data_IF_601493674461
#
_entry.id   IF_601493674461
#
_cell.length_a   1.000
_cell.length_b   1.000
_cell.length_c   1.000
_cell.angle_alpha   90.00
_cell.angle_beta   90.00
_cell.angle_gamma   90.00
#
_symmetry.space_group_name_H-M   'P 1'
#
loop_
_entity.id
_entity.type
_entity.pdbx_description
1 polymer ?
#
# COMPACT_ATOMS: atom_id res chain seq x y z
N UNK A 1 2.98 -12.62 -12.73
CA UNK A 1 2.82 -13.22 -11.19
C UNK A 1 4.23 -13.78 -10.93
N UNK A 2 5.38 -12.83 -10.26
CA UNK A 2 6.43 -13.55 -9.66
C UNK A 2 6.16 -14.39 -8.39
N UNK A 3 5.89 -15.96 -8.45
CA UNK A 3 5.97 -16.29 -7.67
C UNK A 3 7.36 -16.47 -6.39
N UNK A 4 7.34 -15.76 -5.38
CA UNK A 4 8.40 -15.49 -4.69
C UNK A 4 8.53 -16.30 -3.65
N UNK A 5 9.04 -17.37 -4.18
CA UNK A 5 9.64 -19.04 -3.32
C UNK A 5 10.36 -18.11 -1.65
N UNK A 6 9.47 -18.55 -1.27
CA UNK A 6 9.69 -18.11 0.96
C UNK A 6 10.87 -19.20 1.08
N UNK A 7 12.07 -19.13 0.28
CA UNK A 7 13.07 -20.26 1.07
C UNK A 7 13.40 -20.15 2.63
N UNK A 8 12.33 -20.18 3.40
CA UNK A 8 12.43 -19.96 5.02
C UNK A 8 12.72 -21.85 5.04
N UNK A 9 13.37 -22.63 5.06
CA UNK A 9 14.05 -23.86 5.56
C UNK A 9 13.01 -23.88 6.81
N UNK A 10 11.82 -24.26 6.71
CA UNK A 10 11.03 -24.48 8.07
C UNK A 10 12.35 -25.49 9.10
N UNK A 11 12.47 -25.46 10.04
CA UNK A 11 13.66 -25.93 11.24
C UNK A 11 12.46 -26.79 11.30
N UNK A 12 12.82 -28.23 10.56
CA UNK A 12 12.00 -29.64 11.68
C UNK A 12 12.13 -29.80 12.55
N UNK A 13 13.09 -29.05 13.38
CA UNK A 13 13.65 -29.01 14.97
C UNK A 13 12.19 -28.67 15.73
N UNK A 14 11.59 -29.28 16.25
CA UNK A 14 10.29 -29.51 17.32
C UNK A 14 11.32 -29.47 18.85
N UNK A 15 11.06 -28.51 19.92
CA UNK A 15 11.64 -28.40 21.66
C UNK A 15 10.73 -29.53 21.93
N UNK A 16 10.94 -30.10 22.98
CA UNK A 16 10.36 -31.21 23.47
C UNK A 16 9.42 -30.73 25.02
N UNK A 17 7.74 -31.48 24.46
CA UNK A 17 6.77 -31.46 24.84
C UNK A 17 7.20 -31.72 26.26
N UNK A 18 5.80 -31.25 27.22
CA UNK A 18 5.67 -31.43 28.51
C UNK A 18 5.48 -33.63 28.64
N UNK A 19 4.78 -33.85 27.88
CA UNK A 19 4.89 -35.23 27.90
C UNK A 19 6.16 -35.97 27.87
N UNK A 20 6.92 -35.49 26.71
CA UNK A 20 8.32 -36.09 26.17
C UNK A 20 9.29 -35.76 27.99
N UNK A 21 9.29 -34.82 28.54
CA UNK A 21 10.32 -34.59 29.66
C UNK A 21 9.18 -35.38 30.97
N UNK A 22 7.96 -35.34 30.85
CA UNK A 22 7.68 -37.10 32.04
C UNK A 22 8.23 -38.29 31.61
N UNK A 23 8.24 -38.19 30.11
CA UNK A 23 8.46 -40.08 29.85
C UNK A 23 10.28 -39.73 29.94
N UNK A 24 11.08 -39.22 29.70
CA UNK A 24 12.10 -38.61 30.37
C UNK A 24 12.83 -39.26 31.71
N UNK A 25 11.46 -38.22 32.70
CA UNK A 25 11.83 -38.43 34.28
C UNK A 25 11.37 -40.00 34.50
N UNK A 26 10.98 -40.38 33.81
CA UNK A 26 10.40 -41.92 33.96
C UNK A 26 11.68 -43.49 33.65
N UNK A 27 11.80 -42.58 32.71
CA UNK A 27 13.31 -43.80 32.37
C UNK A 27 14.46 -43.34 32.71
N UNK A 28 14.83 -42.05 33.25
CA UNK A 28 15.88 -41.83 33.73
C UNK A 28 15.62 -42.28 35.36
N UNK A 29 14.54 -42.08 35.92
CA UNK A 29 14.62 -43.01 37.60
C UNK A 29 14.53 -44.53 37.45
N UNK A 30 14.26 -45.39 36.29
CA UNK A 30 14.05 -46.26 36.00
C UNK A 30 15.87 -46.58 35.54
N UNK A 31 17.23 -45.93 35.50
CA UNK A 31 18.43 -46.15 35.61
C UNK A 31 18.55 -46.04 33.56
N UNK A 32 17.71 -45.46 32.60
CA UNK A 32 18.22 -45.51 30.96
C UNK A 32 18.92 -44.74 31.20
N UNK A 33 19.92 -45.30 30.33
CA UNK A 33 20.87 -44.17 29.61
C UNK A 33 20.85 -43.00 28.84
N UNK A 34 21.41 -41.86 28.93
CA UNK A 34 20.92 -40.55 28.01
C UNK A 34 20.71 -40.92 26.61
N UNK A 35 21.74 -41.77 26.21
CA UNK A 35 21.61 -42.66 24.98
C UNK A 35 20.27 -43.82 24.50
N UNK A 36 20.01 -44.48 25.57
CA UNK A 36 19.05 -44.72 25.31
C UNK A 36 17.34 -44.21 25.26
N UNK A 37 17.25 -43.51 26.32
CA UNK A 37 15.93 -42.69 26.35
C UNK A 37 16.01 -41.62 24.61
N UNK A 38 17.29 -41.68 24.46
CA UNK A 38 17.46 -40.15 23.25
C UNK A 38 16.67 -41.24 21.90
N UNK A 39 17.06 -42.77 21.85
CA UNK A 39 16.61 -43.34 20.76
C UNK A 39 15.06 -43.58 20.97
N UNK A 40 14.75 -44.02 22.13
CA UNK A 40 13.20 -44.36 22.35
C UNK A 40 12.03 -43.38 21.91
N UNK A 41 12.57 -41.40 22.11
CA UNK A 41 11.98 -40.40 21.55
C UNK A 41 12.64 -40.00 20.40
N UNK A 42 13.32 -40.68 19.40
CA UNK A 42 13.81 -39.89 18.10
C UNK A 42 14.41 -38.68 18.31
N UNK A 43 14.84 -38.81 19.83
CA UNK A 43 15.93 -37.26 19.81
C UNK A 43 17.57 -37.33 20.33
N UNK A 44 18.49 -36.24 19.68
CA UNK A 44 20.22 -36.46 19.49
C UNK A 44 19.96 -36.82 21.89
N UNK A 45 20.78 -38.06 21.87
CA UNK A 45 21.00 -37.86 23.39
C UNK A 45 21.70 -35.98 24.05
N UNK A 46 22.36 -35.53 23.08
CA UNK A 46 22.89 -34.54 24.02
C UNK A 46 21.24 -33.36 24.12
N UNK A 47 20.59 -33.43 23.33
CA UNK A 47 18.92 -33.20 24.32
C UNK A 47 18.70 -33.68 25.18
N UNK A 48 18.28 -34.94 25.81
CA UNK A 48 18.41 -35.32 26.85
C UNK A 48 19.45 -34.94 28.05
N UNK A 49 20.38 -34.87 27.33
CA UNK A 49 21.34 -34.58 28.56
C UNK A 49 20.94 -33.15 29.11
N UNK A 50 20.81 -32.17 28.06
CA UNK A 50 20.59 -30.55 27.98
C UNK A 50 19.11 -30.49 29.10
N UNK A 51 18.41 -31.71 29.08
CA UNK A 51 16.90 -31.51 29.54
C UNK A 51 17.08 -31.81 31.14
N UNK A 52 17.77 -33.21 31.48
CA UNK A 52 18.66 -33.32 32.80
C UNK A 52 18.75 -32.36 33.69
N UNK A 53 20.30 -31.36 32.65
CA UNK A 53 20.34 -30.60 33.14
C UNK A 53 19.72 -29.11 33.84
N UNK A 54 18.93 -28.81 32.69
CA UNK A 54 18.07 -27.83 32.75
C UNK A 54 16.41 -28.27 33.84
N UNK A 55 15.90 -29.17 34.12
CA UNK A 55 15.05 -30.05 35.32
C UNK A 55 15.98 -30.36 36.42
N UNK A 56 17.04 -30.41 36.87
CA UNK A 56 17.87 -31.13 37.87
C UNK A 56 17.87 -30.43 39.19
N UNK A 57 17.10 -30.72 40.17
CA UNK A 57 17.04 -29.54 41.56
C UNK A 57 17.84 -30.70 42.41
N UNK A 58 18.16 -30.08 43.64
CA UNK A 58 18.54 -31.09 44.83
C UNK A 58 17.71 -30.89 45.47
N UNK A 59 17.46 -31.95 45.97
CA UNK A 59 15.91 -32.72 47.00
C UNK A 59 17.20 -33.25 48.69
N UNK A 60 16.73 -32.55 49.03
CA UNK A 60 16.93 -33.15 50.82
C UNK A 60 16.02 -34.17 51.66
N UNK A 61 15.84 -35.81 51.03
CA UNK A 61 14.95 -36.20 52.37
C UNK A 61 15.53 -36.48 53.62
N UNK A 62 14.45 -37.41 54.09
CA UNK A 62 14.59 -37.51 55.66
C UNK A 62 15.81 -37.75 56.36
N UNK A 63 17.21 -38.28 55.59
CA UNK A 63 18.40 -38.81 55.98
C UNK A 63 19.19 -37.86 56.06
N UNK A 64 18.38 -36.27 55.95
CA UNK A 64 19.08 -35.59 54.99
C UNK A 64 20.72 -35.38 54.58
N UNK A 65 20.70 -36.25 53.31
CA UNK A 65 21.80 -36.22 52.39
C UNK A 65 21.10 -35.58 51.01
N UNK A 66 21.58 -34.58 50.92
CA UNK A 66 21.17 -33.96 49.24
C UNK A 66 21.28 -34.83 48.20
N UNK A 67 20.17 -35.38 47.60
CA UNK A 67 20.27 -35.84 46.40
C UNK A 67 19.36 -35.24 44.98
N UNK A 68 20.39 -35.17 43.96
CA UNK A 68 20.37 -34.87 42.87
C UNK A 68 18.97 -35.58 41.76
N UNK A 69 17.41 -35.05 41.58
CA UNK A 69 16.60 -35.43 40.78
C UNK A 69 16.51 -34.49 39.79
N UNK A 70 15.59 -35.37 38.72
CA UNK A 70 15.04 -34.80 37.95
C UNK A 70 13.60 -34.70 38.07
N UNK A 71 12.74 -33.15 37.51
CA UNK A 71 11.73 -32.73 37.74
C UNK A 71 11.13 -32.20 35.88
N UNK A 72 10.00 -33.52 35.45
CA UNK A 72 9.57 -32.73 34.53
C UNK A 72 9.26 -31.52 34.48
N UNK A 73 8.47 -30.79 35.83
CA UNK A 73 7.64 -30.00 35.74
C UNK A 73 8.59 -28.21 36.10
N UNK A 74 9.94 -29.36 36.58
CA UNK A 74 11.29 -28.11 36.45
C UNK A 74 11.48 -27.83 35.34
N UNK A 75 11.53 -28.71 34.46
CA UNK A 75 12.08 -28.68 33.36
C UNK A 75 11.64 -27.70 32.16
N UNK A 76 9.68 -28.22 32.03
CA UNK A 76 9.71 -27.17 31.63
C UNK A 76 8.85 -25.95 32.46
N UNK A 77 9.09 -25.80 33.38
CA UNK A 77 9.04 -24.13 33.80
C UNK A 77 10.07 -23.30 33.31
N UNK A 78 11.34 -23.52 33.80
CA UNK A 78 12.79 -23.42 32.92
C UNK A 78 12.49 -23.14 31.56
N UNK A 79 11.82 -24.10 31.07
CA UNK A 79 12.02 -23.94 29.57
C UNK A 79 11.00 -22.88 28.97
N UNK A 80 9.82 -22.71 29.66
CA UNK A 80 8.88 -21.00 29.53
C UNK A 80 9.45 -20.31 29.66
N UNK A 81 10.19 -20.07 30.93
CA UNK A 81 10.99 -18.74 31.28
C UNK A 81 12.07 -18.61 30.39
N UNK A 82 12.85 -19.69 29.90
CA UNK A 82 13.78 -18.75 29.11
C UNK A 82 13.68 -18.66 27.83
N UNK A 83 11.90 -19.02 27.34
CA UNK A 83 11.56 -18.81 26.24
C UNK A 83 10.73 -17.67 26.04
N UNK A 84 10.67 -16.64 27.34
CA UNK A 84 9.78 -15.55 27.44
C UNK A 84 10.96 -14.54 27.75
N UNK A 85 12.12 -14.95 27.65
CA UNK A 85 13.55 -14.35 27.24
C UNK A 85 13.90 -14.21 25.63
N UNK A 86 13.27 -15.43 24.81
CA UNK A 86 13.60 -15.52 23.66
C UNK A 86 12.79 -14.71 22.71
N UNK A 87 13.35 -13.99 21.60
CA UNK A 87 12.54 -13.70 20.38
C UNK A 87 12.90 -11.72 20.45
N UNK A 88 12.89 -11.34 19.61
CA UNK A 88 13.05 -9.79 18.98
C UNK A 88 12.00 -9.03 20.04
N UNK A 89 13.00 -7.72 20.73
CA UNK A 89 12.45 -6.81 22.17
C UNK A 89 11.52 -6.38 20.78
N UNK A 90 9.95 -5.48 21.60
CA UNK A 90 9.46 -4.94 20.73
C UNK A 90 10.19 -3.38 20.69
N UNK A 91 9.51 -3.04 19.48
CA UNK A 91 10.54 -1.77 19.33
C UNK A 91 9.14 -0.47 19.29
N UNK A 92 8.52 -0.76 20.08
CA UNK A 92 6.98 0.26 20.58
C UNK A 92 7.84 1.49 21.21
N UNK A 93 8.24 1.10 22.19
CA UNK A 93 8.85 2.43 22.85
C UNK A 93 10.14 2.74 22.43
N UNK A 94 11.45 1.99 21.83
CA UNK A 94 11.79 2.75 21.32
C UNK A 94 11.99 3.90 19.93
N UNK A 95 10.76 2.64 18.88
CA UNK A 95 10.37 3.97 18.20
C UNK A 95 9.32 4.59 18.01
N UNK A 96 9.32 5.70 19.32
CA UNK A 96 7.83 6.01 19.80
C UNK A 96 7.48 6.75 18.68
N UNK A 97 8.41 8.02 18.28
CA UNK A 97 7.94 9.00 17.49
C UNK A 97 8.09 8.86 15.92
N UNK A 98 8.62 7.95 15.56
CA UNK A 98 8.22 7.61 13.80
C UNK A 98 7.08 6.52 14.28
N UNK A 99 6.41 5.65 15.41
CA UNK A 99 5.52 5.04 15.34
C UNK A 99 3.56 6.42 15.46
N UNK A 100 4.42 7.66 16.19
CA UNK A 100 3.03 8.27 15.84
C UNK A 100 3.19 9.60 14.95
N UNK A 101 3.85 9.47 14.41
CA UNK A 101 4.03 9.82 12.82
C UNK A 101 3.23 8.91 12.09
N UNK A 102 3.85 7.47 12.38
CA UNK A 102 3.36 6.84 11.06
C UNK A 102 0.99 6.53 11.00
N UNK A 103 0.90 6.94 12.66
CA UNK A 103 -0.49 7.08 13.29
C UNK A 103 -1.07 8.17 12.56
N UNK A 104 -0.50 9.37 12.69
CA UNK A 104 -0.90 10.79 12.05
C UNK A 104 -1.46 10.34 10.78
N UNK A 105 0.00 9.76 9.77
CA UNK A 105 -0.18 9.80 8.56
C UNK A 105 -1.11 9.02 7.55
N UNK A 106 -1.42 7.55 8.54
CA UNK A 106 -2.68 6.88 8.13
C UNK A 106 -3.92 7.24 8.71
N UNK A 107 -4.34 8.07 9.33
CA UNK A 107 -5.25 8.42 9.80
C UNK A 107 -5.59 9.88 9.09
N UNK A 108 -4.78 11.06 8.76
CA UNK A 108 -5.08 12.34 8.12
C UNK A 108 -4.91 12.09 6.88
N UNK A 109 -4.37 11.41 6.29
CA UNK A 109 -3.70 11.78 4.99
C UNK A 109 -4.02 9.84 4.44
N UNK A 110 -4.50 9.05 5.16
CA UNK A 110 -4.72 8.02 4.15
C UNK A 110 -3.37 7.09 3.70
N UNK A 111 -2.21 7.42 4.50
CA UNK A 111 -0.82 7.16 3.89
C UNK A 111 -1.25 5.18 4.47
N UNK A 112 -0.81 4.46 3.41
CA UNK A 112 -0.40 2.90 3.80
C UNK A 112 0.97 2.67 4.28
N UNK A 113 1.38 2.08 5.62
CA UNK A 113 2.38 1.77 6.17
C UNK A 113 3.31 1.50 5.42
N UNK A 114 3.51 0.93 4.19
CA UNK A 114 4.59 0.99 2.92
C UNK A 114 4.98 2.32 2.51
N UNK A 115 3.94 2.78 2.35
CA UNK A 115 4.08 4.28 1.83
C UNK A 115 5.09 5.13 3.10
N UNK A 116 4.59 5.01 4.27
CA UNK A 116 5.41 5.53 5.27
C UNK A 116 6.83 5.43 5.37
N UNK A 117 6.64 4.06 5.39
CA UNK A 117 8.24 3.50 5.17
C UNK A 117 9.29 4.09 4.86
N UNK A 118 8.68 3.88 3.57
CA UNK A 118 9.41 3.92 2.22
C UNK A 118 9.57 5.87 1.73
N UNK A 119 8.98 6.24 2.40
CA UNK A 119 9.10 7.84 2.18
C UNK A 119 9.90 8.40 2.94
N UNK A 120 9.96 7.58 3.91
CA UNK A 120 11.24 7.97 5.43
C UNK A 120 12.50 7.57 5.33
N UNK A 121 12.51 6.55 4.34
CA UNK A 121 13.28 5.78 3.93
C UNK A 121 13.89 7.04 2.93
N UNK A 122 13.30 7.07 1.84
CA UNK A 122 13.80 8.05 0.72
C UNK A 122 14.25 9.20 1.07
N UNK A 123 13.86 9.90 2.11
CA UNK A 123 14.23 11.45 2.62
C UNK A 123 15.57 10.87 3.22
N UNK A 124 15.77 10.13 3.65
CA UNK A 124 17.02 10.04 4.66
C UNK A 124 17.59 10.86 5.61
N UNK A 125 16.68 11.87 6.12
CA UNK A 125 16.80 13.06 7.20
C UNK A 125 16.43 12.42 8.63
N UNK A 126 15.64 11.31 8.55
CA UNK A 126 15.28 10.57 9.74
C UNK A 126 16.56 9.74 10.67
N UNK A 127 16.38 10.27 11.74
CA UNK A 127 17.66 9.93 12.54
C UNK A 127 16.94 9.38 13.65
N UNK A 128 15.88 9.02 13.78
CA UNK A 128 15.40 8.11 14.98
C UNK A 128 15.08 6.78 14.83
N UNK A 129 15.19 5.76 15.84
CA UNK A 129 14.71 4.17 15.29
C UNK A 129 13.27 3.88 14.47
N UNK A 130 13.17 3.90 13.22
CA UNK A 130 12.31 3.16 12.40
C UNK A 130 11.82 1.56 12.32
N UNK A 131 10.41 1.35 12.40
CA UNK A 131 10.02 0.13 12.16
C UNK A 131 9.74 -0.07 10.62
N UNK A 132 9.57 -1.13 10.48
CA UNK A 132 9.28 -1.95 9.24
C UNK A 132 7.97 -1.87 8.94
N UNK A 133 7.96 -2.46 7.20
CA UNK A 133 6.81 -1.91 6.87
C UNK A 133 5.55 -3.35 7.40
N UNK A 134 6.25 -4.33 7.71
CA UNK A 134 5.72 -5.32 8.47
C UNK A 134 5.23 -5.75 9.83
N UNK A 135 6.09 -4.87 10.56
CA UNK A 135 6.11 -4.39 12.08
C UNK A 135 4.94 -3.32 12.10
N UNK A 136 4.62 -2.55 11.73
CA UNK A 136 3.63 -1.55 11.43
C UNK A 136 2.24 -2.16 11.05
N UNK A 137 2.71 -3.43 10.28
CA UNK A 137 0.91 -4.16 10.02
C UNK A 137 0.44 -5.24 11.40
N UNK A 138 1.89 -5.64 11.90
CA UNK A 138 1.72 -6.49 12.97
C UNK A 138 1.25 -6.14 14.12
N UNK A 139 1.50 -4.64 14.48
CA UNK A 139 1.27 -3.61 15.40
C UNK A 139 -0.50 -3.25 15.34
N UNK A 140 -1.09 -2.99 13.52
CA UNK A 140 -2.34 -2.96 13.88
C UNK A 140 -3.12 -3.98 14.31
N UNK A 141 -2.61 -4.84 13.44
CA UNK A 141 -3.48 -6.06 13.53
C UNK A 141 -3.56 -6.79 14.70
N UNK A 142 -2.30 -6.86 15.61
CA UNK A 142 -2.42 -7.10 17.44
C UNK A 142 -2.97 -5.76 18.56
N UNK A 143 -3.73 -4.40 17.78
CA UNK A 143 -4.55 -3.24 18.21
C UNK A 143 -3.54 -2.62 18.81
N UNK A 144 -2.19 -2.81 18.73
CA UNK A 144 -1.07 -1.76 19.60
C UNK A 144 -1.27 -0.45 18.86
N UNK A 145 -1.55 0.15 18.34
CA UNK A 145 -1.44 1.22 18.07
C UNK A 145 -3.08 1.83 17.70
N UNK A 146 -3.32 3.51 17.65
CA UNK A 146 -5.06 3.69 17.57
C UNK A 146 -5.48 3.30 16.20
N UNK A 147 -4.85 3.32 14.53
CA UNK A 147 -4.77 2.78 13.91
C UNK A 147 -5.51 1.12 13.87
N UNK A 148 -6.68 1.11 13.02
CA UNK A 148 -7.04 0.11 13.08
C UNK A 148 -7.34 -0.46 11.20
N UNK A 149 -7.96 -1.96 11.32
CA UNK A 149 -7.41 -2.37 9.83
C UNK A 149 -8.98 -1.87 9.10
N UNK A 150 -9.47 -1.00 9.52
CA UNK A 150 -10.34 -0.06 8.79
C UNK A 150 -10.28 1.06 7.91
N UNK A 151 -9.44 1.90 8.90
CA UNK A 151 -8.62 2.96 8.16
C UNK A 151 -7.58 2.29 7.00
N UNK A 152 -7.13 1.13 6.95
CA UNK A 152 -6.32 0.80 5.75
C UNK A 152 -7.01 0.24 4.43
N UNK A 153 -7.98 0.86 4.21
CA UNK A 153 -8.90 1.04 2.58
C UNK A 153 -8.70 0.10 1.70
N UNK A 154 -7.69 0.01 1.43
CA UNK A 154 -7.39 -1.03 0.20
C UNK A 154 -6.97 -2.49 0.59
N UNK A 155 -6.90 -2.65 2.24
CA UNK A 155 -6.84 -4.20 2.97
C UNK A 155 -8.20 -4.69 2.99
N UNK A 156 -8.94 -3.95 3.09
CA UNK A 156 -10.55 -4.49 2.86
C UNK A 156 -11.46 -4.57 1.19
N UNK A 157 -11.42 -5.47 0.33
CA UNK A 157 -11.54 -5.54 -0.81
C UNK A 157 -12.92 -6.92 -0.71
N UNK A 158 -14.25 -6.87 -0.92
CA UNK A 158 -15.22 -7.34 -0.64
C UNK A 158 -15.82 -8.28 -1.61
N UNK A 159 -15.98 -7.94 -2.80
CA UNK A 159 -16.56 -8.64 -4.00
C UNK A 159 -15.86 -8.97 -5.02
N UNK A 160 -15.98 -10.29 -6.02
CA UNK A 160 -15.61 -10.14 -7.48
C UNK A 160 -16.88 -9.49 -7.90
N UNK A 161 -15.90 -9.03 -9.30
CA UNK A 161 -16.33 -8.22 -10.64
C UNK A 161 -16.93 -9.18 -11.34
N UNK A 162 -18.82 -8.65 -11.21
CA UNK A 162 -19.61 -8.78 -12.32
C UNK A 162 -18.98 -8.98 -13.06
N UNK A 163 -18.77 -9.75 -14.29
CA UNK A 163 -18.98 -9.33 -15.92
C UNK A 163 -20.27 -9.15 -16.60
N UNK A 164 -20.39 -7.89 -17.28
CA UNK A 164 -21.46 -7.23 -17.88
C UNK A 164 -21.35 -7.50 -19.22
N UNK A 165 -22.61 -7.42 -19.78
CA UNK A 165 -22.04 -7.89 -21.70
C UNK A 165 -21.79 -6.59 -22.00
N UNK A 166 -21.40 -6.40 -23.41
CA UNK A 166 -20.53 -5.95 -24.03
C UNK A 166 -20.92 -5.00 -25.71
N UNK A 167 -21.80 -3.65 -25.47
CA UNK A 167 -22.10 -3.07 -26.61
C UNK A 167 -20.82 -2.30 -27.41
N UNK A 168 -21.02 -2.24 -28.68
CA UNK A 168 -19.68 -2.07 -29.40
C UNK A 168 -19.78 -0.20 -29.61
N UNK A 169 -18.99 0.54 -29.14
CA UNK A 169 -18.99 2.07 -29.68
C UNK A 169 -18.28 2.46 -30.29
N UNK A 170 -18.40 3.41 -31.21
CA UNK A 170 -17.66 3.74 -32.13
C UNK A 170 -16.41 4.49 -31.60
N UNK A 171 -15.28 4.65 -32.62
CA UNK A 171 -13.96 6.00 -31.84
C UNK A 171 -14.55 7.26 -32.40
N UNK A 172 -14.20 8.45 -31.28
CA UNK A 172 -14.13 9.23 -31.48
C UNK A 172 -13.64 10.36 -32.44
N UNK A 173 -12.41 10.08 -31.96
CA UNK A 173 -11.27 10.84 -33.27
C UNK A 173 -9.92 9.80 -33.27
N UNK A 174 -8.39 10.38 -33.11
CA UNK A 174 -7.74 9.44 -33.59
C UNK A 174 -7.37 8.34 -32.38
N UNK A 175 -7.15 7.70 -32.59
CA UNK A 175 -7.09 5.92 -32.44
C UNK A 175 -5.75 6.35 -31.09
N UNK A 176 -5.89 5.51 -30.06
CA UNK A 176 -4.73 5.46 -29.02
C UNK A 176 -3.76 4.47 -29.76
N UNK A 177 -3.73 3.82 -31.06
CA UNK A 177 -2.68 3.19 -31.81
C UNK A 177 -1.66 4.00 -32.53
N UNK A 178 -2.27 5.43 -32.79
CA UNK A 178 -1.58 6.49 -33.39
C UNK A 178 -0.34 7.38 -32.50
N UNK A 179 -0.66 6.96 -30.93
CA UNK A 179 -0.17 7.47 -30.09
C UNK A 179 1.73 7.14 -30.23
N UNK A 180 2.08 8.14 -30.42
CA UNK A 180 3.97 7.62 -30.19
C UNK A 180 4.37 7.18 -29.00
N UNK A 181 5.06 6.06 -29.40
CA UNK A 181 5.45 4.86 -28.42
C UNK A 181 6.51 5.40 -27.12
N UNK A 182 7.03 6.61 -27.42
CA UNK A 182 7.68 6.91 -26.24
C UNK A 182 7.04 7.43 -25.14
N UNK A 183 5.69 8.03 -25.61
CA UNK A 183 4.41 8.64 -24.80
C UNK A 183 4.42 6.87 -23.31
N UNK A 184 4.34 5.75 -23.89
CA UNK A 184 4.11 4.66 -23.20
C UNK A 184 5.27 4.42 -22.34
N UNK A 185 6.42 4.77 -22.35
CA UNK A 185 7.42 4.49 -21.28
C UNK A 185 7.42 5.74 -20.03
N UNK A 186 6.43 6.94 -19.85
CA UNK A 186 6.16 7.38 -19.20
C UNK A 186 7.04 7.81 -18.49
N UNK A 187 8.33 8.21 -19.36
CA UNK A 187 9.71 9.52 -19.12
C UNK A 187 9.30 11.03 -19.19
N UNK A 188 8.32 11.45 -20.48
CA UNK A 188 7.80 12.12 -20.70
C UNK A 188 6.87 13.15 -20.09
N UNK A 189 7.66 14.26 -19.71
CA UNK A 189 6.47 14.97 -18.93
C UNK A 189 5.72 15.85 -20.01
N UNK A 190 4.03 16.01 -19.50
CA UNK A 190 3.30 16.60 -20.29
C UNK A 190 1.57 15.40 -20.84
N UNK A 191 1.77 14.69 -20.90
CA UNK A 191 1.45 13.75 -21.36
C UNK A 191 -0.13 13.29 -20.45
N UNK A 192 -1.18 13.33 -20.63
CA UNK A 192 -2.05 13.14 -19.55
C UNK A 192 -3.37 12.06 -19.79
N UNK A 193 -3.65 11.53 -19.03
CA UNK A 193 -5.23 10.43 -19.11
C UNK A 193 -6.38 11.35 -18.46
N UNK A 194 -7.18 11.48 -19.21
CA UNK A 194 -8.61 12.19 -18.74
C UNK A 194 -9.39 11.59 -18.45
N UNK A 195 -10.76 11.60 -18.04
CA UNK A 195 -11.97 10.06 -17.51
C UNK A 195 -12.73 11.37 -16.54
N UNK A 196 -13.93 10.87 -16.59
CA UNK A 196 -15.48 11.76 -15.96
C UNK A 196 -15.55 10.23 -14.61
N UNK A 197 -16.04 10.68 -13.56
CA UNK A 197 -16.02 10.54 -12.06
C UNK A 197 -17.42 10.45 -11.69
N UNK A 198 -18.60 10.10 -11.66
CA UNK A 198 -20.00 10.48 -11.54
C UNK A 198 -20.44 9.52 -9.96
N UNK A 199 -21.07 10.07 -9.49
CA UNK A 199 -21.44 9.89 -7.85
C UNK A 199 -22.57 9.17 -8.25
N UNK A 200 -23.57 9.78 -8.10
CA UNK A 200 -24.73 8.71 -8.09
C UNK A 200 -25.34 9.06 -9.96
N UNK A 201 -26.53 8.00 -10.03
CA UNK A 201 -27.08 8.08 -11.28
C UNK A 201 -28.18 9.07 -11.61
N UNK A 202 -28.36 10.04 -10.93
CA UNK A 202 -29.08 11.44 -11.46
C UNK A 202 -28.10 12.34 -12.33
N UNK A 203 -29.37 12.65 -13.03
CA UNK A 203 -29.07 13.31 -14.14
C UNK A 203 -28.45 14.87 -13.67
N UNK A 204 -28.88 14.74 -12.29
CA UNK A 204 -29.06 16.26 -11.68
C UNK A 204 -27.98 16.48 -11.04
N UNK A 205 -26.87 15.39 -10.85
CA UNK A 205 -25.84 15.44 -9.90
C UNK A 205 -24.36 15.84 -10.51
N UNK A 206 -23.65 17.08 -9.81
CA UNK A 206 -22.20 17.03 -10.37
C UNK A 206 -21.77 15.61 -11.02
N UNK A 207 -20.54 15.99 -12.14
CA UNK A 207 -19.18 15.10 -12.07
C UNK A 207 -18.42 15.31 -11.98
N UNK A 208 -16.89 14.98 -11.80
CA UNK A 208 -15.46 15.31 -11.94
C UNK A 208 -14.93 14.91 -13.01
N UNK A 209 -14.45 16.27 -13.30
CA UNK A 209 -13.34 15.48 -14.77
C UNK A 209 -12.00 15.48 -13.96
N UNK A 210 -11.43 14.50 -14.45
CA UNK A 210 -9.99 13.77 -13.71
C UNK A 210 -8.85 13.76 -14.81
N UNK A 211 -7.78 14.60 -14.07
CA UNK A 211 -6.67 14.41 -15.07
C UNK A 211 -5.59 14.13 -14.59
N UNK A 212 -5.06 12.83 -14.85
CA UNK A 212 -3.93 12.15 -14.37
C UNK A 212 -2.64 12.50 -15.34
N UNK A 213 -1.59 13.33 -15.20
CA UNK A 213 -0.02 13.37 -15.71
C UNK A 213 0.18 12.07 -15.65
N UNK A 214 0.87 11.27 -16.58
CA UNK A 214 2.30 9.64 -16.87
C UNK A 214 2.45 9.94 -16.25
N UNK A 215 3.84 11.11 -16.17
CA UNK A 215 5.16 10.39 -15.34
C UNK A 215 4.95 10.67 -13.89
N UNK A 216 4.52 11.98 -13.45
CA UNK A 216 4.34 12.42 -12.00
C UNK A 216 3.54 11.46 -11.63
N UNK A 217 2.37 11.49 -11.81
CA UNK A 217 1.28 10.65 -11.30
C UNK A 217 0.43 11.86 -10.43
N UNK A 218 0.67 13.28 -10.77
CA UNK A 218 0.26 14.40 -10.48
C UNK A 218 -1.69 14.42 -10.97
N UNK A 219 -2.12 14.68 -10.09
CA UNK A 219 -3.84 14.52 -10.51
C UNK A 219 -4.52 15.94 -10.35
N UNK A 220 -5.31 16.34 -11.39
CA UNK A 220 -6.17 17.18 -11.37
C UNK A 220 -7.58 17.13 -11.32
N UNK A 221 -8.47 17.72 -10.75
CA UNK A 221 -9.70 17.59 -10.76
C UNK A 221 -10.75 18.83 -10.53
N UNK A 222 -11.40 19.03 -11.39
CA UNK A 222 -12.81 19.88 -11.61
C UNK A 222 -14.03 19.05 -11.61
N UNK A 223 -14.70 20.08 -10.88
CA UNK A 223 -16.35 19.57 -10.38
C UNK A 223 -16.80 20.43 -11.69
N UNK A 224 -17.45 19.43 -12.60
CA UNK A 224 -18.63 19.97 -13.32
C UNK A 224 -20.14 19.94 -13.30
N UNK A 225 -20.92 21.00 -13.49
CA UNK A 225 -21.77 21.43 -13.31
C UNK A 225 -22.85 20.06 -13.84
N UNK A 226 -22.63 19.19 -14.87
CA UNK A 226 -23.73 17.98 -15.39
C UNK A 226 -22.54 17.01 -15.49
N UNK A 227 -22.48 16.14 -16.35
CA UNK A 227 -21.88 14.78 -17.09
C UNK A 227 -22.22 15.25 -18.78
N UNK A 228 -21.99 16.40 -19.18
CA UNK A 228 -22.03 16.99 -20.45
C UNK A 228 -20.66 17.19 -21.44
N UNK A 229 -20.51 17.16 -22.61
CA UNK A 229 -19.72 17.85 -23.29
C UNK A 229 -19.58 19.07 -23.00
N UNK A 230 -20.51 19.80 -22.88
CA UNK A 230 -20.62 21.32 -23.02
C UNK A 230 -19.45 22.00 -21.50
N UNK A 231 -20.27 20.95 -20.35
CA UNK A 231 -19.67 21.33 -18.98
C UNK A 231 -17.91 20.72 -18.98
N UNK A 232 -17.57 19.74 -19.82
CA UNK A 232 -16.06 19.51 -19.81
C UNK A 232 -15.52 20.54 -20.84
N UNK A 233 -15.68 20.94 -21.87
CA UNK A 233 -15.47 21.95 -23.22
C UNK A 233 -15.06 23.45 -21.80
N UNK A 234 -16.05 23.65 -20.81
CA UNK A 234 -15.86 24.91 -20.21
C UNK A 234 -15.02 24.62 -19.30
N UNK A 235 -14.89 23.36 -18.26
CA UNK A 235 -13.82 22.81 -17.26
C UNK A 235 -12.67 23.01 -18.17
N UNK A 236 -12.22 22.75 -19.65
CA UNK A 236 -11.16 22.52 -19.97
C UNK A 236 -10.98 24.44 -20.38
N UNK A 237 -11.69 24.83 -21.15
CA UNK A 237 -11.01 26.44 -21.12
C UNK A 237 -11.15 27.45 -20.12
N UNK A 238 -11.20 26.91 -19.08
CA UNK A 238 -11.04 27.55 -17.62
C UNK A 238 -9.64 26.84 -17.16
N UNK A 239 -8.89 26.19 -17.45
CA UNK A 239 -7.65 25.38 -17.23
C UNK A 239 -6.87 25.96 -18.06
N UNK A 240 -7.27 26.03 -19.42
CA UNK A 240 -6.57 26.85 -20.20
C UNK A 240 -6.65 28.70 -20.22
N UNK A 241 -7.50 28.71 -19.39
CA UNK A 241 -7.19 30.61 -18.76
C UNK A 241 -6.28 30.23 -18.04
N UNK A 242 -6.72 29.86 -17.45
CA UNK A 242 -5.57 29.57 -15.72
C UNK A 242 -4.31 29.50 -15.65
N UNK A 243 -3.70 28.22 -16.50
CA UNK A 243 -2.48 28.06 -16.78
C UNK A 243 -1.90 29.18 -18.21
N UNK A 244 -2.30 29.73 -18.78
CA UNK A 244 -2.25 30.84 -19.79
C UNK A 244 -2.03 29.93 -20.77
N UNK A 245 -1.93 30.35 -22.13
CA UNK A 245 -2.25 29.60 -23.61
C UNK A 245 -0.56 28.86 -23.71
N UNK A 246 0.37 29.85 -23.72
CA UNK A 246 1.69 29.48 -23.68
C UNK A 246 2.02 27.80 -22.55
N UNK A 247 2.06 28.47 -21.91
CA UNK A 247 1.96 27.52 -20.39
C UNK A 247 1.30 25.63 -20.48
N UNK A 248 -0.20 26.22 -20.92
CA UNK A 248 -0.88 25.01 -21.27
C UNK A 248 -0.34 24.18 -22.24
N UNK A 249 -0.05 24.54 -23.48
CA UNK A 249 0.96 23.65 -24.45
C UNK A 249 1.93 23.05 -24.30
N UNK A 250 2.68 23.25 -23.61
CA UNK A 250 4.04 23.16 -22.74
C UNK A 250 3.56 21.67 -21.77
N UNK A 251 2.57 21.94 -20.76
CA UNK A 251 2.43 21.35 -19.82
C UNK A 251 0.92 20.19 -20.77
N UNK A 252 0.31 20.27 -21.51
CA UNK A 252 -0.25 19.48 -21.74
C UNK A 252 0.04 19.50 -23.28
N UNK A 253 1.00 18.15 -23.48
CA UNK A 253 1.22 17.85 -24.98
C UNK A 253 0.58 16.51 -25.37
N UNK A 254 -0.12 15.92 -24.44
CA UNK A 254 -1.26 15.16 -25.35
C UNK A 254 -2.19 14.52 -24.22
N UNK A 255 -3.45 14.71 -24.66
CA UNK A 255 -4.66 14.12 -23.33
C UNK A 255 -4.84 12.91 -24.23
N UNK A 256 -5.14 11.66 -23.53
CA UNK A 256 -5.66 10.67 -23.80
C UNK A 256 -7.09 10.12 -23.43
N UNK A 257 -8.30 10.01 -24.07
CA UNK A 257 -9.55 9.87 -22.87
C UNK A 257 -10.17 8.10 -23.76
N UNK A 258 -11.08 7.97 -23.41
CA UNK A 258 -12.00 7.28 -23.28
C UNK A 258 -12.78 7.61 -24.86
N UNK A 259 -14.01 6.89 -24.98
CA UNK A 259 -14.74 7.36 -26.02
C UNK A 259 -16.17 7.67 -25.57
N UNK A 260 -16.21 8.39 -24.38
CA UNK A 260 -17.39 8.70 -23.71
C UNK A 260 -17.84 10.50 -24.71
N UNK A 261 -19.32 10.31 -24.28
CA UNK A 261 -19.90 11.39 -25.40
C UNK A 261 -19.31 12.87 -25.19
N UNK A 262 -19.42 12.89 -23.57
CA UNK A 262 -19.01 13.85 -22.72
C UNK A 262 -17.54 14.45 -23.23
N UNK A 263 -16.62 13.59 -24.16
CA UNK A 263 -15.17 14.22 -24.79
C UNK A 263 -15.33 14.15 -26.11
N UNK A 264 -15.97 14.50 -26.71
CA UNK A 264 -16.43 14.54 -28.32
C UNK A 264 -16.11 15.94 -28.84
N UNK A 265 -15.94 16.74 -28.01
CA UNK A 265 -15.47 17.81 -28.49
C UNK A 265 -14.49 19.00 -28.19
N UNK A 266 -13.64 17.79 -27.34
CA UNK A 266 -11.80 17.62 -26.96
C UNK A 266 -11.31 18.75 -28.24
N UNK A 267 -11.16 17.55 -29.16
CA UNK A 267 -10.00 18.00 -30.45
C UNK A 267 -10.19 19.93 -30.67
N UNK A 268 -11.88 20.00 -30.83
CA UNK A 268 -12.64 21.85 -31.45
C UNK A 268 -12.07 22.10 -30.07
N UNK A 269 -12.79 22.27 -28.97
CA UNK A 269 -11.82 22.75 -27.81
C UNK A 269 -10.64 23.28 -27.48
N UNK A 270 -9.56 22.20 -27.68
CA UNK A 270 -7.91 22.21 -27.73
C UNK A 270 -7.18 22.99 -28.61
N UNK A 271 -8.22 23.18 -29.74
CA UNK A 271 -7.79 23.32 -31.35
C UNK A 271 -6.00 23.34 -31.71
N UNK A 272 -5.75 22.20 -31.67
CA UNK A 272 -4.72 21.61 -31.72
C UNK A 272 -3.75 22.27 -31.35
N UNK A 273 -3.71 22.58 -29.97
CA UNK A 273 -2.43 22.73 -28.90
C UNK A 273 -1.82 21.97 -27.99
N UNK A 274 -3.08 20.90 -28.30
CA UNK A 274 -2.78 19.35 -27.56
C UNK A 274 -3.06 17.99 -28.37
N UNK A 275 -2.35 16.95 -28.74
CA UNK A 275 -2.63 15.84 -29.61
C UNK A 275 -3.75 15.37 -28.70
N UNK A 276 -4.50 14.12 -29.31
CA UNK A 276 -5.74 13.95 -28.52
C UNK A 276 -6.07 12.50 -29.01
N UNK A 277 -6.04 11.45 -28.03
CA UNK A 277 -6.14 10.20 -28.20
C UNK A 277 -7.17 9.72 -27.95
N UNK A 278 -7.86 8.58 -28.18
CA UNK A 278 -9.15 7.86 -27.89
C UNK A 278 -8.72 6.26 -27.65
N UNK A 279 -8.75 5.68 -26.31
CA UNK A 279 -8.79 4.57 -26.11
C UNK A 279 -9.67 3.89 -27.17
N UNK A 280 -9.17 2.33 -27.01
CA UNK A 280 -10.44 0.99 -27.62
C UNK A 280 -11.65 1.51 -26.70
N UNK A 281 -12.47 1.21 -27.22
CA UNK A 281 -13.63 0.53 -26.19
C UNK A 281 -13.53 -0.34 -25.86
N UNK A 282 -14.04 -0.42 -24.59
CA UNK A 282 -13.72 -1.23 -23.09
C UNK A 282 -12.37 -1.64 -22.91
N UNK A 283 -11.52 -0.74 -23.03
CA UNK A 283 -10.03 -1.35 -22.95
C UNK A 283 -9.83 -0.28 -21.74
N UNK A 284 -9.92 -0.44 -20.31
CA UNK A 284 -10.40 0.29 -19.46
C UNK A 284 -8.31 0.37 -19.06
N UNK A 285 -7.58 -0.49 -19.34
CA UNK A 285 -6.40 -1.09 -19.14
C UNK A 285 -5.48 -0.20 -19.86
N UNK A 286 -5.67 0.60 -20.78
CA UNK A 286 -5.10 1.94 -21.90
C UNK A 286 -4.73 2.86 -20.84
N UNK A 287 -5.79 3.14 -19.99
CA UNK A 287 -5.72 3.98 -19.20
C UNK A 287 -5.72 3.85 -17.70
N UNK A 288 -5.07 3.11 -17.05
CA UNK A 288 -4.95 2.23 -15.98
C UNK A 288 -4.43 3.44 -14.88
N UNK A 289 -3.72 4.68 -15.04
CA UNK A 289 -3.63 5.53 -14.32
C UNK A 289 -4.75 6.46 -13.84
N UNK A 290 -5.67 6.63 -14.61
CA UNK A 290 -6.75 7.08 -14.32
C UNK A 290 -7.67 6.06 -13.60
N UNK A 291 -7.61 5.23 -13.91
CA UNK A 291 -8.46 3.92 -13.06
C UNK A 291 -8.00 3.75 -11.63
N UNK A 292 -6.62 4.34 -11.36
CA UNK A 292 -5.86 4.07 -10.43
C UNK A 292 -6.20 5.10 -9.46
N UNK A 293 -5.98 6.47 -9.83
CA UNK A 293 -6.74 7.44 -9.15
C UNK A 293 -7.87 7.89 -8.83
N UNK A 294 -8.59 7.54 -9.82
CA UNK A 294 -9.73 7.92 -9.11
C UNK A 294 -10.65 6.75 -8.64
N UNK A 295 -9.84 5.60 -8.35
CA UNK A 295 -10.02 4.34 -7.07
C UNK A 295 -9.52 5.20 -5.31
N UNK A 296 -8.74 5.99 -5.83
CA UNK A 296 -7.92 6.57 -4.72
C UNK A 296 -9.08 8.23 -4.19
N UNK A 297 -9.30 8.52 -5.41
CA UNK A 297 -10.11 9.69 -4.85
C UNK A 297 -11.56 9.15 -4.38
N UNK A 298 -11.98 8.06 -4.72
CA UNK A 298 -13.08 7.48 -4.24
C UNK A 298 -12.88 6.60 -3.00
N UNK A 299 -11.90 7.17 -2.18
CA UNK A 299 -11.99 6.74 -0.96
C UNK A 299 -12.36 8.59 0.34
N UNK A 300 -12.36 9.38 -0.50
CA UNK A 300 -12.92 10.58 -0.33
C UNK A 300 -14.44 10.82 -0.73
N UNK A 301 -14.66 10.59 -1.92
CA UNK A 301 -15.65 10.96 -2.27
C UNK A 301 -16.83 8.89 -3.52
N UNK A 302 -17.30 8.53 -1.95
CA UNK A 302 -18.06 6.61 -2.51
C UNK A 302 -18.29 6.70 -3.53
N UNK A 303 -18.37 5.81 -4.50
CA UNK A 303 -19.38 5.65 -5.85
C UNK A 303 -20.85 5.40 -4.98
N UNK A 304 -22.20 6.31 -5.60
CA UNK A 304 -23.34 5.99 -4.91
C UNK A 304 -23.52 7.34 -4.49
N UNK A 305 -22.40 7.97 -4.19
CA UNK A 305 -23.16 9.45 -2.84
C UNK A 305 -23.25 10.83 -4.11
N UNK A 306 -23.60 11.36 -4.13
CA UNK A 306 -24.14 12.49 -4.88
C UNK A 306 -22.69 13.32 -4.86
N UNK A 307 -22.30 13.98 -5.58
CA UNK A 307 -21.29 14.68 -5.78
C UNK A 307 -21.76 16.63 -5.31
N UNK A 308 -23.00 16.77 -5.89
CA UNK A 308 -23.17 17.83 -5.17
C UNK A 308 -23.27 18.08 -3.64
N UNK A 309 -23.31 17.09 -2.73
CA UNK A 309 -23.58 17.40 -1.56
C UNK A 309 -21.61 17.61 -1.19
N UNK A 310 -20.70 17.41 -2.27
CA UNK A 310 -18.87 17.78 -1.62
C UNK A 310 -19.06 19.61 -1.94
N UNK A 311 -18.26 20.39 -1.01
CA UNK A 311 -18.12 21.89 -1.48
C UNK A 311 -16.89 21.28 -2.21
N UNK A 312 -16.47 22.43 -3.41
CA UNK A 312 -15.11 22.22 -4.22
C UNK A 312 -13.93 22.48 -3.61
N UNK A 313 -14.01 22.78 -2.41
CA UNK A 313 -12.73 22.82 -1.65
C UNK A 313 -12.57 21.86 -0.99
N UNK A 314 -13.95 20.66 -0.35
CA UNK A 314 -13.60 19.13 -0.17
C UNK A 314 -12.84 18.85 -1.50
N UNK A 315 -14.13 18.78 -2.36
CA UNK A 315 -12.90 18.23 -3.44
C UNK A 315 -11.71 18.03 -3.45
N UNK A 316 -10.96 19.70 -3.91
CA UNK A 316 -9.77 20.02 -4.08
C UNK A 316 -8.97 19.39 -2.67
N UNK A 317 -9.03 19.69 -1.67
CA UNK A 317 -8.47 19.05 -0.15
C UNK A 317 -8.13 17.63 -0.28
N UNK A 318 -9.31 16.73 -0.86
CA UNK A 318 -9.13 15.17 -1.50
C UNK A 318 -8.15 15.16 -2.49
N UNK A 319 -8.19 16.17 -3.88
CA UNK A 319 -7.40 15.86 -4.65
C UNK A 319 -5.33 15.84 -4.06
N UNK A 320 -5.42 17.31 -3.27
CA UNK A 320 -4.66 17.50 -2.39
C UNK A 320 -3.85 16.50 -1.92
N UNK A 321 -4.47 15.64 -0.89
CA UNK A 321 -4.28 13.91 -0.21
C UNK A 321 -3.74 13.18 -1.43
N UNK A 322 -4.03 13.40 -2.29
CA UNK A 322 -3.91 12.04 -3.48
C UNK A 322 -2.80 12.22 -3.88
N UNK A 323 -2.69 13.36 -4.66
CA UNK A 323 -1.12 14.15 -5.08
C UNK A 323 0.09 14.73 -3.98
N UNK A 324 -0.42 14.16 -2.20
CA UNK A 324 0.67 13.98 -1.22
C UNK A 324 1.09 12.82 -0.82
N UNK A 325 0.08 11.75 -1.48
CA UNK A 325 0.65 10.59 -0.67
C UNK A 325 1.28 9.80 -1.49
N UNK A 326 3.07 9.48 -0.98
CA UNK A 326 4.17 8.66 -1.66
C UNK A 326 3.49 7.61 -2.56
N UNK A 327 3.91 7.13 -3.66
CA UNK A 327 4.28 5.99 -4.51
C UNK A 327 5.67 5.46 -5.02
N UNK A 328 5.08 3.92 -4.46
CA UNK A 328 6.08 3.13 -4.61
C UNK A 328 7.20 3.30 -6.11
N UNK A 329 5.72 3.37 -7.13
CA UNK A 329 6.15 3.42 -8.48
C UNK A 329 7.20 4.71 -8.92
N UNK A 330 7.48 5.92 -7.58
CA UNK A 330 7.75 7.14 -8.38
C UNK A 330 9.19 7.32 -6.74
N UNK A 331 9.81 5.87 -6.67
CA UNK A 331 10.49 5.68 -5.25
C UNK A 331 9.77 6.41 -4.10
N UNK A 332 8.89 6.23 -3.78
CA UNK A 332 8.50 6.51 -2.87
C UNK A 332 8.06 8.31 -2.68
N UNK A 333 8.62 9.35 -3.98
CA UNK A 333 8.15 10.75 -3.67
C UNK A 333 6.90 11.05 -4.01
N UNK A 334 6.43 12.18 -4.17
CA UNK A 334 5.48 12.56 -3.82
C UNK A 334 4.80 13.07 -4.97
N UNK A 335 3.85 12.82 -6.02
CA UNK A 335 3.36 13.29 -7.53
C UNK A 335 3.58 14.77 -7.43
N UNK A 336 3.10 15.41 -5.96
CA UNK A 336 2.84 16.96 -6.19
C UNK A 336 4.75 17.76 -6.21
N UNK A 337 5.41 16.81 -5.41
CA UNK A 337 6.70 17.37 -5.57
C UNK A 337 7.35 16.97 -6.97
N UNK A 338 7.36 16.12 -7.55
CA UNK A 338 7.62 15.81 -8.90
C UNK A 338 7.04 16.54 -10.19
N UNK A 339 5.49 17.02 -10.02
CA UNK A 339 5.00 18.06 -11.12
C UNK A 339 5.12 19.22 -10.64
N UNK A 340 5.71 19.90 -9.59
CA UNK A 340 6.07 20.80 -9.32
C UNK A 340 7.58 21.29 -9.79
N UNK A 341 8.78 20.43 -9.99
CA UNK A 341 10.03 20.13 -10.16
C UNK A 341 9.91 19.94 -11.63
N UNK A 342 9.30 19.52 -12.57
CA UNK A 342 8.72 19.43 -13.90
C UNK A 342 8.02 21.02 -14.50
N UNK A 343 7.54 21.57 -13.97
CA UNK A 343 7.32 22.71 -13.79
C UNK A 343 8.17 23.92 -14.03
N UNK A 344 9.39 23.77 -13.10
CA UNK A 344 10.05 24.36 -12.76
C UNK A 344 11.24 24.38 -13.91
N UNK A 345 11.10 23.28 -14.42
CA UNK A 345 12.36 22.57 -15.35
C UNK A 345 11.92 23.24 -16.80
N UNK A 346 10.11 23.48 -16.82
CA UNK A 346 9.77 23.80 -18.49
C UNK A 346 10.30 25.64 -17.94
N UNK A 347 10.07 26.11 -16.37
CA UNK A 347 10.50 27.75 -16.99
C UNK A 347 11.90 28.08 -17.20
N UNK A 348 13.05 27.02 -16.60
CA UNK A 348 14.29 27.36 -17.32
C UNK A 348 14.03 26.98 -18.66
N UNK A 349 13.48 26.25 -19.24
CA UNK A 349 13.83 26.21 -21.23
C UNK A 349 13.43 27.23 -21.55
N UNK A 350 12.40 27.84 -21.11
CA UNK A 350 11.65 29.38 -21.41
C UNK A 350 12.37 30.72 -21.27
N UNK A 351 13.38 30.41 -20.78
CA UNK A 351 14.42 31.57 -20.51
C UNK A 351 15.59 31.97 -21.07
N UNK A 352 16.01 31.06 -22.42
CA UNK A 352 16.75 30.56 -23.45
C UNK A 352 16.23 31.42 -24.77
#
# INVERSE_FOLDING_TARGET
>A
MVKIKNNTKTSSYKHLSLKERQLIEVWHNMGDSNREIGRRLGRHHQTISNELKRGTTTQIKENKKPKQLYFADTGQAKYIENRKRCGSKSKLVSAVDFINYACKQMIDFNWSPDAIVGFIKSLGTWDKPIVSTKTLYNYIDKGFLPVRNHHLKMKVRLSPKKKRSRQHKKALGKSIDERPSKIDSRQEFGHWEIDSVIGSKSKDDNALLTLVERKTRYMITVVLDDHTEESVSYAIKQLKYEFGRARFSSIFQSITADNGSEFSSLDDTLQQMTDIYFAHPYSSWERGTNERHNGLLRQFVPKGTPICHYSKQFIQLATEKVNLLPRKILDYRQPATLFLEEIQNLKIKTCW
#
